data_IF_290706857134
#
_entry.id   IF_290706857134
#
_cell.length_a   1.000
_cell.length_b   1.000
_cell.length_c   1.000
_cell.angle_alpha   90.00
_cell.angle_beta   90.00
_cell.angle_gamma   90.00
#
_symmetry.space_group_name_H-M   'P 1'
#
loop_
_entity.id
_entity.type
_entity.pdbx_description
1 polymer ?
#
# COMPACT_ATOMS: atom_id res chain seq x y z
N UNK A 1 -15.68 -25.77 -2.40
CA UNK A 1 -15.92 -24.66 -3.18
C UNK A 1 -15.31 -23.56 -2.35
N UNK A 2 -14.66 -23.26 -1.08
CA UNK A 2 -14.01 -22.65 -0.41
C UNK A 2 -12.66 -22.25 -0.84
N UNK A 3 -11.51 -23.26 -1.18
CA UNK A 3 -10.26 -23.19 -1.30
C UNK A 3 -9.85 -22.45 -2.68
N UNK A 4 -10.45 -22.52 -3.40
CA UNK A 4 -10.58 -21.50 -4.67
C UNK A 4 -10.81 -20.30 -4.92
N UNK A 5 -11.79 -19.68 -3.76
CA UNK A 5 -11.38 -18.32 -3.62
C UNK A 5 -10.41 -17.93 -2.80
N UNK A 6 -9.59 -18.70 -2.23
CA UNK A 6 -9.06 -18.03 -1.48
C UNK A 6 -7.40 -18.14 -2.09
N UNK A 7 -7.54 -18.93 -3.03
CA UNK A 7 -5.81 -18.76 -3.76
C UNK A 7 -5.86 -17.51 -4.89
N UNK A 8 -7.40 -17.56 -5.85
CA UNK A 8 -7.91 -16.42 -6.44
C UNK A 8 -7.56 -15.09 -5.40
N UNK A 9 -8.31 -14.52 -4.75
CA UNK A 9 -7.91 -13.71 -3.80
C UNK A 9 -6.44 -13.61 -3.04
N UNK A 10 -6.10 -14.41 -2.83
CA UNK A 10 -4.37 -14.31 -3.02
C UNK A 10 -3.74 -14.10 -3.89
N UNK A 11 -3.47 -14.47 -4.78
CA UNK A 11 -3.29 -14.17 -6.18
C UNK A 11 -3.62 -12.88 -6.95
N UNK A 12 -4.61 -11.72 -6.58
CA UNK A 12 -5.04 -10.88 -6.95
C UNK A 12 -4.43 -9.60 -5.79
N UNK A 13 -4.76 -10.16 -4.96
CA UNK A 13 -3.93 -8.93 -3.30
C UNK A 13 -2.35 -8.88 -3.71
N UNK A 14 -1.79 -10.02 -4.64
CA UNK A 14 -0.16 -10.37 -5.03
C UNK A 14 -0.06 -9.44 -5.71
N UNK A 15 -0.94 -9.63 -7.00
CA UNK A 15 -0.98 -8.82 -8.11
C UNK A 15 -1.18 -6.65 -7.78
N UNK A 16 -2.48 -7.08 -6.38
CA UNK A 16 -2.28 -5.52 -6.16
C UNK A 16 -1.24 -4.98 -5.77
N UNK A 17 -0.45 -5.54 -4.77
CA UNK A 17 0.70 -5.26 -3.76
C UNK A 17 1.88 -4.74 -4.99
N UNK A 18 2.26 -5.89 -6.11
CA UNK A 18 2.85 -5.48 -7.13
C UNK A 18 2.71 -3.96 -7.84
N UNK A 19 1.58 -3.80 -8.25
CA UNK A 19 1.03 -2.82 -8.76
C UNK A 19 1.21 -2.07 -7.91
N UNK A 20 0.38 -1.96 -6.77
CA UNK A 20 0.59 -0.54 -5.74
C UNK A 20 1.49 0.03 -5.29
N UNK A 21 2.71 -0.98 -5.07
CA UNK A 21 4.09 -0.81 -4.18
C UNK A 21 5.03 -1.22 -4.90
N UNK A 22 4.93 -2.35 -5.80
CA UNK A 22 6.63 -2.61 -6.73
C UNK A 22 7.14 -2.02 -7.95
N UNK A 23 5.63 -1.67 -8.64
CA UNK A 23 5.49 -0.87 -9.64
C UNK A 23 6.34 0.35 -9.93
N UNK A 24 5.37 1.47 -8.59
CA UNK A 24 5.79 2.39 -8.79
C UNK A 24 7.13 2.89 -8.16
N UNK A 25 7.55 2.21 -7.23
CA UNK A 25 8.94 1.87 -6.53
C UNK A 25 10.07 1.73 -7.43
N UNK A 26 10.16 0.82 -8.48
CA UNK A 26 10.86 0.26 -9.66
C UNK A 26 10.94 1.49 -10.59
N UNK A 27 9.74 2.04 -11.10
CA UNK A 27 9.78 3.12 -11.99
C UNK A 27 10.29 4.56 -11.72
N UNK A 28 9.69 4.47 -10.67
CA UNK A 28 10.79 5.75 -9.12
C UNK A 28 12.10 5.67 -9.47
N UNK A 29 12.53 4.19 -9.33
CA UNK A 29 13.66 4.12 -9.72
C UNK A 29 14.48 4.36 -11.36
N UNK A 30 13.41 4.29 -12.19
CA UNK A 30 13.80 3.99 -13.36
C UNK A 30 13.98 5.74 -14.22
N UNK A 31 13.34 6.74 -13.31
CA UNK A 31 13.04 7.89 -13.98
C UNK A 31 14.60 8.73 -14.09
N UNK A 32 15.34 8.23 -13.83
CA UNK A 32 17.02 8.89 -13.93
C UNK A 32 17.39 8.25 -14.88
N UNK A 33 16.84 7.08 -15.48
CA UNK A 33 17.26 6.72 -16.90
C UNK A 33 16.52 6.90 -18.21
N UNK A 34 16.01 7.79 -17.93
CA UNK A 34 14.57 8.41 -18.59
C UNK A 34 15.53 9.83 -20.11
N UNK A 35 16.12 9.52 -21.00
CA UNK A 35 17.19 10.52 -21.57
C UNK A 35 16.31 11.28 -21.99
N UNK A 36 14.69 11.35 -22.09
CA UNK A 36 13.84 12.45 -22.30
C UNK A 36 13.28 13.37 -20.77
N UNK A 37 14.22 12.94 -20.30
CA UNK A 37 13.99 14.25 -19.01
C UNK A 37 15.66 14.27 -18.52
N UNK A 38 16.62 14.43 -19.49
CA UNK A 38 17.83 14.70 -18.92
C UNK A 38 17.75 16.33 -19.56
N UNK A 39 18.48 16.87 -17.93
CA UNK A 39 18.49 18.25 -18.40
C UNK A 39 19.79 18.81 -19.47
N UNK A 40 18.89 19.35 -20.00
CA UNK A 40 19.45 20.22 -21.50
C UNK A 40 20.49 20.93 -21.11
N UNK A 41 20.01 21.98 -20.63
CA UNK A 41 21.19 23.22 -19.76
C UNK A 41 21.44 23.06 -18.74
N UNK A 42 21.46 22.39 -17.69
CA UNK A 42 21.83 22.38 -16.15
C UNK A 42 20.88 22.47 -15.24
N UNK A 43 19.55 23.29 -15.88
CA UNK A 43 18.45 23.37 -15.18
C UNK A 43 17.57 22.12 -15.43
N UNK A 44 16.69 21.41 -14.80
CA UNK A 44 16.79 21.03 -13.21
C UNK A 44 16.98 19.87 -12.54
N UNK A 45 16.91 19.21 -11.70
CA UNK A 45 17.24 17.92 -11.62
C UNK A 45 15.79 17.78 -10.71
N UNK A 46 15.13 18.97 -10.24
CA UNK A 46 13.77 18.74 -9.42
C UNK A 46 13.19 18.43 -10.30
N UNK A 47 12.37 17.73 -11.53
CA UNK A 47 11.54 17.28 -12.02
C UNK A 47 11.15 15.84 -11.89
N UNK A 48 12.69 15.45 -12.29
CA UNK A 48 12.79 14.13 -11.96
C UNK A 48 12.71 13.27 -10.46
N UNK A 49 13.15 14.54 -9.80
CA UNK A 49 12.58 13.89 -8.35
C UNK A 49 11.06 14.51 -7.83
N UNK A 50 10.97 15.26 -8.45
CA UNK A 50 9.35 15.38 -8.46
C UNK A 50 8.14 13.70 -8.69
N UNK A 51 9.06 13.76 -9.73
CA UNK A 51 8.08 12.63 -10.34
C UNK A 51 8.37 11.48 -9.51
N UNK A 52 9.55 10.76 -8.83
CA UNK A 52 10.13 9.98 -8.03
C UNK A 52 9.61 9.87 -6.99
N UNK A 53 9.52 11.13 -6.24
CA UNK A 53 8.78 11.57 -5.17
C UNK A 53 7.09 10.70 -4.80
N UNK A 54 6.76 11.67 -5.95
CA UNK A 54 5.03 11.10 -6.64
C UNK A 54 4.89 9.53 -6.49
N UNK A 55 5.93 8.99 -7.47
CA UNK A 55 5.48 7.70 -7.76
C UNK A 55 5.75 6.63 -6.17
N UNK A 56 6.24 7.32 -5.51
CA UNK A 56 6.86 6.60 -4.59
C UNK A 56 5.78 6.98 -2.92
N UNK A 57 5.07 7.91 -3.07
CA UNK A 57 4.28 8.52 -2.50
C UNK A 57 2.53 7.91 -2.61
N UNK A 58 2.84 7.52 -3.48
CA UNK A 58 1.19 7.09 -4.48
C UNK A 58 0.49 5.85 -3.67
N UNK A 59 1.62 4.79 -3.15
CA UNK A 59 0.98 3.88 -2.38
C UNK A 59 0.31 4.13 -0.83
N UNK A 60 0.90 5.20 -0.23
CA UNK A 60 0.49 5.73 1.12
C UNK A 60 -0.89 5.91 0.85
N UNK A 61 -1.77 6.80 0.13
CA UNK A 61 -3.04 7.04 0.69
C UNK A 61 -3.83 5.34 0.13
N UNK A 62 -3.64 4.57 -0.87
CA UNK A 62 -3.79 3.05 -1.06
C UNK A 62 -4.32 2.53 0.35
N UNK A 63 -2.28 2.25 0.96
CA UNK A 63 -2.46 1.69 2.28
C UNK A 63 -3.35 2.19 3.83
N UNK A 64 -3.60 3.32 3.42
CA UNK A 64 -3.97 4.15 4.39
C UNK A 64 -6.01 3.37 4.55
N UNK A 65 -6.27 3.78 3.26
CA UNK A 65 -7.59 3.28 2.86
C UNK A 65 -8.02 1.48 3.42
N UNK A 66 -6.51 1.06 2.70
CA UNK A 66 -6.94 -0.78 2.78
C UNK A 66 -6.53 -1.03 4.53
N UNK A 67 -5.65 0.05 5.35
CA UNK A 67 -5.40 -0.33 7.23
C UNK A 67 -6.59 0.05 7.39
N UNK A 68 -7.66 0.85 7.15
CA UNK A 68 -8.80 0.85 8.17
C UNK A 68 -9.61 -0.44 7.68
N UNK A 69 -9.88 -1.31 6.81
CA UNK A 69 -10.40 -2.24 6.35
C UNK A 69 -10.01 -3.48 7.44
N UNK A 70 -8.66 -3.43 7.48
CA UNK A 70 -8.00 -4.26 8.72
C UNK A 70 -7.25 -4.31 9.93
N UNK A 71 -8.10 -3.50 10.28
CA UNK A 71 -8.06 -2.68 11.88
C UNK A 71 -6.89 -1.81 12.47
N UNK A 72 -6.29 -1.61 11.25
CA UNK A 72 -5.02 0.17 11.27
C UNK A 72 -5.52 1.37 11.30
N UNK A 73 -5.18 2.37 11.65
CA UNK A 73 -5.45 4.02 11.40
C UNK A 73 -5.01 4.07 10.33
N UNK A 74 -5.96 5.14 9.86
CA UNK A 74 -5.27 5.84 8.20
C UNK A 74 -3.92 6.16 8.08
N UNK A 75 -3.66 6.65 9.42
CA UNK A 75 -2.58 7.32 9.91
C UNK A 75 -1.20 6.33 9.49
N UNK A 76 -1.39 4.88 9.67
CA UNK A 76 -0.56 4.15 9.83
C UNK A 76 -0.02 3.86 8.14
N UNK A 77 -0.51 4.09 7.38
CA UNK A 77 -0.80 4.18 6.22
C UNK A 77 0.94 4.91 6.03
N UNK A 78 1.34 5.81 6.65
CA UNK A 78 2.50 6.81 6.48
C UNK A 78 3.65 5.97 6.86
N UNK A 79 3.70 4.58 7.47
CA UNK A 79 4.75 3.56 7.86
C UNK A 79 5.04 3.15 6.27
N UNK A 80 4.71 3.01 5.52
CA UNK A 80 5.18 2.78 4.31
C UNK A 80 6.66 3.72 3.90
N UNK A 81 6.32 4.91 4.70
CA UNK A 81 7.71 5.46 4.08
C UNK A 81 8.48 5.39 4.91
N UNK A 82 8.57 4.12 5.78
CA UNK A 82 9.91 3.85 6.45
C UNK A 82 10.70 2.61 5.30
N UNK A 83 12.15 3.36 5.25
CA UNK A 83 12.82 2.27 3.99
C UNK A 83 12.82 0.75 4.68
N UNK A 84 12.45 -0.17 3.95
CA UNK A 84 12.54 -1.50 3.81
C UNK A 84 11.33 -2.10 4.30
N UNK A 85 11.05 -1.43 5.67
CA UNK A 85 9.94 -1.93 6.46
C UNK A 85 8.77 -2.04 5.62
N UNK A 86 8.56 -0.35 5.45
CA UNK A 86 7.55 0.15 4.32
C UNK A 86 7.17 -1.09 3.49
N UNK A 87 7.84 -1.37 2.24
CA UNK A 87 7.44 -2.01 1.25
C UNK A 87 7.94 -3.46 1.56
N UNK A 88 8.58 -4.26 2.20
CA UNK A 88 8.53 -5.56 2.52
C UNK A 88 7.76 -6.20 3.13
N UNK A 89 7.62 -5.20 4.58
CA UNK A 89 6.67 -6.00 5.61
C UNK A 89 5.37 -5.32 5.75
N UNK A 90 5.20 -3.83 6.04
CA UNK A 90 4.05 -3.26 6.50
C UNK A 90 3.06 -3.41 4.90
N UNK A 91 3.63 -2.86 4.03
CA UNK A 91 2.37 -3.67 2.85
C UNK A 91 2.09 -4.92 2.64
N UNK A 92 2.67 -5.55 2.74
CA UNK A 92 2.27 -7.28 2.11
C UNK A 92 1.40 -7.67 3.40
N UNK A 93 1.71 -7.12 4.53
CA UNK A 93 1.23 -7.53 6.38
C UNK A 93 -0.54 -6.91 5.98
N UNK A 94 -0.16 -5.81 5.50
CA UNK A 94 -1.95 -5.21 5.20
C UNK A 94 -2.63 -5.63 3.85
N UNK A 95 -2.03 -6.39 2.91
CA UNK A 95 -2.86 -7.16 2.01
C UNK A 95 -2.82 -8.59 2.21
N UNK A 96 -1.92 -9.10 2.92
CA UNK A 96 -2.64 -10.49 3.49
C UNK A 96 -3.92 -10.54 4.31
N UNK A 97 -4.06 -9.18 5.33
CA UNK A 97 -5.03 -9.80 6.10
C UNK A 97 -5.86 -8.46 5.02
N UNK A 98 -6.23 -8.18 4.20
CA UNK A 98 -7.13 -8.00 3.27
C UNK A 98 -7.67 -9.79 3.01
N UNK A 99 -6.51 -10.12 2.36
CA UNK A 99 -7.21 -11.58 1.87
C UNK A 99 -8.59 -12.21 2.62
N UNK A 100 -7.94 -12.17 4.01
CA UNK A 100 -7.96 -13.09 5.22
C UNK A 100 -9.68 -12.49 5.44
N UNK A 101 -9.85 -11.42 5.11
CA UNK A 101 -11.24 -10.77 5.48
C UNK A 101 -12.43 -11.92 5.10
N UNK A 102 -13.13 -11.93 6.09
CA UNK A 102 -13.56 -11.39 7.45
C UNK A 102 -12.87 -12.25 8.23
N UNK A 103 -11.99 -13.04 8.27
CA UNK A 103 -11.00 -13.66 9.49
C UNK A 103 -9.98 -12.39 9.86
N UNK A 104 -9.73 -11.85 11.05
CA UNK A 104 -9.28 -10.95 11.39
C UNK A 104 -8.45 -11.65 12.52
N UNK A 105 -7.02 -11.44 12.41
CA UNK A 105 -5.79 -11.73 13.66
C UNK A 105 -5.99 -10.85 14.65
N UNK A 106 -6.46 -9.61 14.41
CA UNK A 106 -6.30 -9.19 15.57
C UNK A 106 -7.65 -8.30 16.46
N UNK A 107 -7.78 -8.21 17.11
CA UNK A 107 -9.19 -7.41 18.09
C UNK A 107 -9.63 -6.14 17.00
N UNK A 108 -10.66 -6.15 17.18
CA UNK A 108 -11.39 -4.29 16.53
C UNK A 108 -10.30 -3.35 17.15
N UNK A 109 -10.25 -2.40 16.84
CA UNK A 109 -10.26 -1.19 17.87
C UNK A 109 -11.15 -0.80 18.80
N UNK A 110 -11.26 -0.55 19.99
CA UNK A 110 -12.21 0.88 20.85
C UNK A 110 -13.50 0.97 20.02
N UNK A 111 -12.81 1.92 19.02
CA UNK A 111 -13.64 2.62 17.87
C UNK A 111 -14.53 1.85 17.67
N UNK A 112 -14.21 0.92 16.70
CA UNK A 112 -14.79 -0.08 15.76
C UNK A 112 -15.76 -1.22 16.86
N UNK A 113 -15.25 -1.39 17.90
CA UNK A 113 -15.80 -2.63 18.93
C UNK A 113 -17.15 -1.75 19.38
N UNK A 114 -17.07 -0.79 20.35
CA UNK A 114 -18.19 0.59 19.96
C UNK A 114 -19.38 0.27 19.25
N UNK A 115 -18.82 0.34 17.89
CA UNK A 115 -20.33 0.33 17.00
C UNK A 115 -20.96 -1.34 16.78
N UNK A 116 -19.84 -1.95 16.61
CA UNK A 116 -20.31 -3.69 16.89
C UNK A 116 -21.40 -3.76 17.80
N UNK A 117 -21.07 -3.26 19.20
CA UNK A 117 -22.00 -3.20 20.54
C UNK A 117 -23.17 -2.55 20.67
N UNK A 118 -23.26 -1.46 19.71
CA UNK A 118 -24.48 -0.46 19.87
C UNK A 118 -24.92 -0.83 18.30
N UNK A 119 -24.87 -1.93 17.44
CA UNK A 119 -26.31 -2.72 16.68
C UNK A 119 -26.93 -3.85 17.46
N UNK A 120 -28.43 -3.54 17.54
CA UNK A 120 -28.94 -4.29 17.84
C UNK A 120 -28.89 -5.59 17.01
N UNK A 121 -28.97 -6.96 17.63
CA UNK A 121 -28.91 -8.34 17.07
C UNK A 121 -30.29 -8.27 16.63
#
# INVERSE_FOLDING_TARGET
MRLTNRTARACATFGLWILCCGLPNFLGSKVYDIPALEPVDGREVWMQDLISISLRLIPVPVLAILARRVSYRARDGLMYLIPIYGALVFAPTVFWRVVHLPLRDWPPRPEEARTHSATPR
#
